data_IF_083103155377
#
_entry.id   IF_083103155377
#
_cell.length_a   1.000
_cell.length_b   1.000
_cell.length_c   1.000
_cell.angle_alpha   90.00
_cell.angle_beta   90.00
_cell.angle_gamma   90.00
#
_symmetry.space_group_name_H-M   'P 1'
#
loop_
_entity.id
_entity.type
_entity.pdbx_description
1 polymer ?
#
# COMPACT_ATOMS: atom_id res chain seq x y z
N UNK A 1 4.61 -9.02 -1.45
CA UNK A 1 3.23 -8.74 -1.77
C UNK A 1 2.71 -8.91 -0.40
N UNK A 2 2.28 -7.71 0.13
CA UNK A 2 1.45 -7.86 1.64
C UNK A 2 -0.01 -7.85 1.25
N UNK A 3 -0.93 -8.82 1.84
CA UNK A 3 -2.45 -8.69 1.29
C UNK A 3 -2.84 -8.31 2.84
N UNK A 4 -3.57 -6.66 3.05
CA UNK A 4 -3.84 -6.29 4.29
C UNK A 4 -5.50 -6.39 4.13
N UNK A 5 -6.06 -6.71 5.32
CA UNK A 5 -7.54 -6.79 5.45
C UNK A 5 -7.77 -6.22 6.99
N UNK A 6 -8.47 -5.21 6.82
CA UNK A 6 -8.56 -4.49 8.38
C UNK A 6 -10.29 -4.58 8.34
N UNK A 7 -10.68 -4.98 9.21
CA UNK A 7 -12.26 -4.35 10.48
C UNK A 7 -12.52 -2.58 10.25
N UNK A 8 -13.18 -2.57 9.33
CA UNK A 8 -13.65 -0.62 9.69
C UNK A 8 -14.76 -0.44 10.70
N UNK A 9 -15.63 -1.70 10.38
CA UNK A 9 -17.39 -1.22 11.67
C UNK A 9 -18.08 -2.71 11.48
N UNK A 10 -18.89 -3.04 12.11
CA UNK A 10 -19.70 -3.58 12.18
C UNK A 10 -21.04 -2.98 13.02
N UNK A 11 -21.84 -2.53 11.57
CA UNK A 11 -22.99 -2.05 11.96
C UNK A 11 -24.39 -3.31 12.39
N UNK A 12 -25.37 -3.18 13.43
CA UNK A 12 -26.38 -4.18 13.64
C UNK A 12 -28.20 -3.49 13.56
N UNK A 13 -28.51 -4.39 13.34
CA UNK A 13 -29.75 -3.50 12.99
C UNK A 13 -30.72 -5.25 13.52
N UNK A 14 -32.05 -4.98 13.46
CA UNK A 14 -33.06 -6.04 13.95
C UNK A 14 -33.56 -6.19 15.65
N UNK A 15 -33.20 -7.72 15.76
CA UNK A 15 -34.20 -8.00 16.83
C UNK A 15 -32.49 -7.86 17.56
N UNK A 16 -33.26 -7.72 19.00
CA UNK A 16 -32.38 -7.07 20.26
C UNK A 16 -31.46 -9.37 20.45
N UNK A 17 -30.14 -9.28 20.57
CA UNK A 17 -29.64 -10.18 20.97
C UNK A 17 -28.77 -10.58 22.03
N UNK A 18 -29.00 -9.36 22.59
CA UNK A 18 -28.46 -8.78 24.36
C UNK A 18 -27.21 -8.26 23.44
N UNK A 19 -26.33 -7.55 24.54
CA UNK A 19 -25.29 -6.49 24.59
C UNK A 19 -23.94 -7.14 24.42
N UNK A 20 -23.90 -8.29 24.76
CA UNK A 20 -22.32 -9.04 24.53
C UNK A 20 -22.21 -9.96 23.57
N UNK A 21 -21.92 -9.41 22.23
CA UNK A 21 -21.47 -10.03 20.87
C UNK A 21 -20.06 -10.59 20.64
N UNK A 22 -20.06 -11.84 19.87
CA UNK A 22 -18.42 -11.82 19.67
C UNK A 22 -18.61 -11.73 18.25
N UNK A 23 -17.56 -10.86 17.43
CA UNK A 23 -16.94 -11.85 16.27
C UNK A 23 -15.93 -12.58 16.15
N UNK A 24 -16.02 -13.65 15.71
CA UNK A 24 -14.83 -14.57 14.93
C UNK A 24 -14.51 -14.48 13.74
N UNK A 25 -13.63 -14.67 13.11
CA UNK A 25 -12.74 -14.22 11.48
C UNK A 25 -11.78 -15.16 11.37
N UNK A 26 -11.95 -15.76 10.07
CA UNK A 26 -11.51 -16.80 9.61
C UNK A 26 -11.17 -16.76 8.30
N UNK A 27 -9.65 -16.20 8.00
CA UNK A 27 -8.68 -15.85 6.75
C UNK A 27 -7.72 -17.18 6.62
N UNK A 28 -7.76 -17.45 5.05
CA UNK A 28 -6.99 -18.76 4.92
C UNK A 28 -6.87 -20.15 6.27
N UNK A 29 -7.53 -20.13 6.94
CA UNK A 29 -7.36 -21.18 7.66
C UNK A 29 -6.58 -20.31 9.26
N UNK A 30 -6.11 -19.22 9.19
CA UNK A 30 -5.89 -18.25 10.64
C UNK A 30 -7.16 -17.76 11.18
N UNK A 31 -7.44 -17.69 12.47
CA UNK A 31 -8.58 -17.37 13.02
C UNK A 31 -7.78 -16.26 14.19
N UNK A 32 -8.91 -15.05 13.72
CA UNK A 32 -8.97 -14.57 14.62
C UNK A 32 -10.26 -13.69 15.05
N UNK A 33 -10.18 -13.68 16.79
CA UNK A 33 -11.78 -13.16 17.25
C UNK A 33 -11.41 -11.94 17.70
N UNK A 34 -12.54 -11.37 18.28
CA UNK A 34 -12.58 -10.21 19.74
C UNK A 34 -14.11 -10.43 19.58
N UNK A 35 -14.37 -9.78 21.20
CA UNK A 35 -15.43 -9.51 22.01
C UNK A 35 -15.80 -7.96 21.73
N UNK A 36 -17.21 -7.61 21.88
CA UNK A 36 -17.53 -6.23 21.09
C UNK A 36 -19.19 -5.90 21.70
N UNK A 37 -18.92 -4.94 22.21
CA UNK A 37 -20.42 -4.38 22.58
C UNK A 37 -21.17 -3.65 21.95
N UNK A 38 -22.66 -3.92 21.46
CA UNK A 38 -22.98 -3.10 20.19
C UNK A 38 -24.74 -3.50 20.81
N UNK A 39 -25.30 -2.54 20.62
CA UNK A 39 -26.84 -2.64 20.75
C UNK A 39 -27.94 -2.03 19.76
N UNK A 40 -28.74 -2.87 19.00
CA UNK A 40 -29.40 -2.67 17.65
C UNK A 40 -29.43 -1.18 17.52
N UNK A 41 -29.58 -1.08 16.28
CA UNK A 41 -29.47 0.14 15.38
C UNK A 41 -28.09 1.47 15.65
N UNK A 42 -27.43 0.40 16.52
CA UNK A 42 -25.74 1.21 16.51
C UNK A 42 -24.40 0.38 15.75
N UNK A 43 -23.25 1.40 15.41
CA UNK A 43 -22.37 1.11 14.65
C UNK A 43 -21.33 0.74 15.62
N UNK A 44 -20.68 0.05 15.70
CA UNK A 44 -19.56 -0.56 16.31
C UNK A 44 -18.11 0.04 15.21
N UNK A 45 -17.21 0.11 15.81
CA UNK A 45 -15.62 0.67 15.54
C UNK A 45 -15.04 0.35 16.21
N UNK A 46 -13.38 -0.40 15.44
CA UNK A 46 -12.67 -1.13 16.69
C UNK A 46 -11.89 0.26 16.60
N UNK A 47 -11.77 0.47 18.24
CA UNK A 47 -10.73 1.38 19.12
C UNK A 47 -9.00 1.65 18.44
N UNK A 48 -8.55 0.54 17.67
CA UNK A 48 -7.63 0.31 17.29
C UNK A 48 -7.78 -0.54 15.58
N UNK A 49 -6.22 -0.41 14.64
CA UNK A 49 -6.47 -1.00 13.70
C UNK A 49 -6.84 -2.84 14.13
N UNK A 50 -8.17 -3.08 13.61
CA UNK A 50 -8.56 -4.43 13.83
C UNK A 50 -8.00 -4.57 12.05
N UNK A 51 -6.18 -5.64 12.04
CA UNK A 51 -6.03 -6.37 11.01
C UNK A 51 -6.39 -8.02 11.25
N UNK A 52 -6.99 -8.43 10.79
CA UNK A 52 -7.43 -9.93 10.33
C UNK A 52 -6.48 -9.95 9.66
N UNK A 53 -5.46 -9.74 8.54
CA UNK A 53 -4.20 -10.40 8.12
C UNK A 53 -3.44 -9.38 7.68
N UNK A 54 -2.09 -9.80 7.46
CA UNK A 54 -0.55 -8.92 7.47
C UNK A 54 -0.02 -9.80 6.68
N UNK A 55 -0.04 -10.07 5.69
CA UNK A 55 0.99 -11.35 5.46
C UNK A 55 1.47 -11.16 4.21
N UNK A 56 2.95 -10.91 4.04
CA UNK A 56 3.81 -10.83 3.41
C UNK A 56 4.39 -12.20 2.69
N UNK A 57 4.01 -13.13 3.13
CA UNK A 57 3.98 -14.43 2.57
C UNK A 57 2.93 -15.20 1.78
N UNK A 58 1.60 -14.86 1.92
CA UNK A 58 0.54 -14.67 1.23
C UNK A 58 1.00 -15.05 -0.28
N UNK A 59 0.80 -15.41 -1.11
CA UNK A 59 1.14 -15.48 -2.53
C UNK A 59 -0.15 -15.73 -2.98
N UNK A 60 -0.92 -15.37 -2.60
CA UNK A 60 -2.18 -15.00 -3.45
C UNK A 60 -1.81 -13.88 -4.43
N UNK A 61 -0.91 -14.35 -5.48
CA UNK A 61 -0.35 -14.06 -7.00
C UNK A 61 -2.19 -13.02 -7.53
N UNK A 62 -1.73 -11.88 -7.62
CA UNK A 62 -2.59 -10.82 -8.00
C UNK A 62 -3.98 -11.70 -8.93
N UNK A 63 -4.68 -11.57 -8.59
CA UNK A 63 -5.82 -11.99 -8.81
C UNK A 63 -6.45 -13.52 -8.41
N UNK A 64 -5.90 -14.03 -7.07
CA UNK A 64 -5.75 -15.34 -7.23
C UNK A 64 -7.50 -14.54 -5.91
N UNK A 65 -8.28 -15.95 -5.57
CA UNK A 65 -9.42 -15.63 -4.60
C UNK A 65 -9.11 -16.49 -2.98
N UNK A 66 -9.58 -15.23 -2.71
CA UNK A 66 -9.40 -15.13 -0.75
C UNK A 66 -10.76 -15.35 -0.22
N UNK A 67 -10.98 -16.06 0.91
CA UNK A 67 -11.72 -16.08 1.29
C UNK A 67 -11.55 -15.85 2.82
N UNK A 68 -12.58 -15.10 3.82
CA UNK A 68 -13.06 -14.76 4.75
C UNK A 68 -14.30 -15.35 5.39
N UNK A 69 -13.80 -16.21 6.44
CA UNK A 69 -15.11 -16.80 6.96
C UNK A 69 -15.64 -15.58 8.26
N UNK A 70 -17.00 -15.68 8.34
CA UNK A 70 -17.10 -14.21 9.33
C UNK A 70 -18.48 -15.22 10.10
N UNK A 71 -18.39 -15.30 11.54
CA UNK A 71 -19.01 -15.79 12.37
C UNK A 71 -19.29 -14.22 13.57
N UNK A 72 -20.44 -14.77 14.09
CA UNK A 72 -21.30 -13.69 14.81
C UNK A 72 -22.27 -14.73 15.66
N UNK A 73 -21.67 -14.43 17.41
CA UNK A 73 -22.13 -15.52 18.18
C UNK A 73 -22.34 -14.17 19.72
N UNK A 74 -23.51 -14.54 20.48
CA UNK A 74 -23.79 -14.02 21.36
C UNK A 74 -22.75 -14.58 22.48
N UNK A 75 -21.85 -14.21 23.55
CA UNK A 75 -21.37 -14.98 24.58
C UNK A 75 -21.30 -15.66 25.44
N UNK A 76 -22.68 -15.40 26.49
CA UNK A 76 -23.13 -16.26 26.80
C UNK A 76 -23.59 -17.27 26.50
N UNK A 77 -22.87 -18.36 26.40
CA UNK A 77 -23.13 -19.30 25.47
C UNK A 77 -23.96 -20.57 26.48
N UNK A 78 -25.49 -21.12 25.81
CA UNK A 78 -26.44 -22.10 25.65
C UNK A 78 -26.84 -22.00 24.71
N UNK A 79 -27.10 -21.41 23.65
CA UNK A 79 -27.75 -21.38 22.40
C UNK A 79 -26.58 -21.44 21.15
N UNK A 80 -27.49 -22.55 20.40
CA UNK A 80 -26.35 -22.74 18.79
C UNK A 80 -26.98 -21.41 17.90
N UNK A 81 -27.07 -20.34 18.43
CA UNK A 81 -27.71 -18.98 17.67
C UNK A 81 -26.46 -18.41 16.75
N UNK A 82 -25.81 -19.16 15.70
CA UNK A 82 -24.54 -18.91 15.27
C UNK A 82 -25.08 -18.46 14.20
N UNK A 83 -24.39 -16.68 13.72
CA UNK A 83 -24.35 -16.35 12.38
C UNK A 83 -23.38 -16.51 11.54
N UNK A 84 -23.67 -16.90 10.52
CA UNK A 84 -22.10 -17.43 9.98
C UNK A 84 -22.25 -16.81 8.44
N UNK A 85 -21.37 -15.76 7.54
CA UNK A 85 -21.21 -15.55 6.44
C UNK A 85 -19.78 -16.09 5.68
N UNK A 86 -19.62 -15.90 4.52
CA UNK A 86 -18.46 -16.27 4.03
C UNK A 86 -18.13 -15.29 2.87
N UNK A 87 -17.37 -14.27 3.13
CA UNK A 87 -17.16 -13.54 1.95
C UNK A 87 -15.74 -13.76 1.09
N UNK A 88 -15.99 -14.10 -0.13
CA UNK A 88 -14.95 -14.33 -1.47
C UNK A 88 -14.38 -12.66 -1.49
N UNK A 89 -13.44 -12.70 -2.31
CA UNK A 89 -12.95 -11.56 -3.10
C UNK A 89 -11.38 -11.66 -4.13
N UNK A 90 -11.49 -11.61 -5.03
CA UNK A 90 -10.42 -11.17 -6.02
C UNK A 90 -8.98 -10.58 -5.52
N UNK A 91 -8.02 -10.79 -4.73
CA UNK A 91 -7.01 -9.75 -4.56
C UNK A 91 -6.45 -9.18 -6.05
N UNK A 92 -6.95 -7.90 -5.42
CA UNK A 92 -6.51 -6.50 -6.53
C UNK A 92 -4.88 -6.75 -6.96
N UNK A 93 -4.74 -6.86 -8.28
CA UNK A 93 -3.38 -6.18 -8.65
C UNK A 93 -2.78 -5.07 -7.83
N UNK A 94 -1.77 -5.21 -7.79
CA UNK A 94 -0.44 -4.37 -6.61
C UNK A 94 -0.95 -2.44 -6.19
N UNK A 95 -1.87 -2.32 -5.57
CA UNK A 95 -2.10 -0.79 -5.41
C UNK A 95 -2.32 -0.12 -4.28
N UNK A 96 -1.88 1.10 -4.24
CA UNK A 96 -2.16 1.45 -2.91
C UNK A 96 -3.55 1.93 -2.35
N UNK A 97 -4.01 2.10 -3.48
CA UNK A 97 -5.58 1.93 -3.36
C UNK A 97 -6.25 0.94 -2.85
N UNK A 98 -6.86 1.54 -1.10
CA UNK A 98 -7.50 0.54 -0.45
C UNK A 98 -9.32 0.77 -1.03
N UNK A 99 -9.65 -0.80 -1.27
CA UNK A 99 -10.86 -1.44 -1.36
C UNK A 99 -11.89 -1.76 0.24
N UNK A 100 -12.97 -0.52 -0.15
CA UNK A 100 -14.15 -1.01 1.09
C UNK A 100 -14.88 -1.95 0.29
N UNK A 101 -15.45 -3.22 1.40
CA UNK A 101 -16.04 -4.00 1.15
C UNK A 101 -17.25 -4.25 2.66
N UNK A 102 -18.45 -4.83 1.81
CA UNK A 102 -19.71 -4.84 3.27
C UNK A 102 -20.01 -6.68 3.25
N UNK A 103 -20.43 -6.84 4.26
CA UNK A 103 -20.83 -8.09 4.19
C UNK A 103 -21.78 -8.66 5.01
N UNK A 104 -22.83 -9.09 4.84
CA UNK A 104 -24.50 -9.25 5.82
C UNK A 104 -23.78 -11.01 6.48
N UNK A 105 -24.19 -10.67 8.00
CA UNK A 105 -24.71 -11.77 8.79
C UNK A 105 -25.85 -11.89 9.17
N UNK A 106 -26.95 -12.58 9.59
CA UNK A 106 -27.74 -12.84 9.71
C UNK A 106 -27.52 -13.81 10.85
N UNK A 107 -28.14 -13.28 12.18
CA UNK A 107 -28.25 -14.69 13.40
C UNK A 107 -29.60 -14.44 13.75
N UNK A 108 -30.15 -15.40 14.21
CA UNK A 108 -31.52 -16.01 14.20
C UNK A 108 -31.69 -16.73 16.06
N UNK A 109 -32.42 -16.22 16.94
CA UNK A 109 -32.19 -17.18 18.00
C UNK A 109 -34.40 -17.04 18.04
N UNK A 110 -34.60 -18.06 17.98
CA UNK A 110 -36.49 -18.25 18.37
C UNK A 110 -36.93 -17.13 17.22
N UNK A 111 -37.88 -16.85 17.88
CA UNK A 111 -38.41 -15.57 17.11
C UNK A 111 -37.47 -14.22 16.28
N UNK A 112 -36.82 -14.12 17.09
CA UNK A 112 -35.73 -12.73 17.11
C UNK A 112 -34.84 -13.17 15.77
N UNK A 113 -34.25 -11.85 14.65
CA UNK A 113 -33.63 -12.08 13.61
C UNK A 113 -32.71 -10.90 14.04
N UNK A 114 -31.35 -10.77 13.77
CA UNK A 114 -30.49 -9.55 13.70
C UNK A 114 -29.96 -9.79 12.22
N UNK A 115 -29.55 -8.58 11.99
CA UNK A 115 -28.67 -8.66 10.94
C UNK A 115 -27.67 -7.47 11.21
N UNK A 116 -25.97 -8.25 10.73
CA UNK A 116 -24.96 -7.60 10.87
C UNK A 116 -23.98 -7.35 9.62
N UNK A 117 -23.71 -5.81 9.49
CA UNK A 117 -23.21 -5.27 8.35
C UNK A 117 -21.76 -5.34 8.69
N UNK A 118 -21.00 -6.04 8.31
CA UNK A 118 -19.39 -5.91 8.39
C UNK A 118 -19.10 -5.13 7.60
N UNK A 119 -18.14 -4.02 8.00
CA UNK A 119 -17.24 -3.43 6.50
C UNK A 119 -16.06 -3.75 6.29
N UNK A 120 -15.22 -4.04 5.74
CA UNK A 120 -13.58 -4.49 5.55
C UNK A 120 -13.03 -3.57 4.82
N UNK A 121 -11.77 -3.12 5.06
CA UNK A 121 -10.97 -2.30 4.53
C UNK A 121 -9.70 -3.43 3.35
N UNK A 122 -9.72 -3.53 2.09
CA UNK A 122 -8.75 -4.85 2.08
C UNK A 122 -7.76 -4.08 0.79
N UNK A 123 -6.55 -4.11 1.19
CA UNK A 123 -4.82 -3.01 0.67
C UNK A 123 -4.35 -4.76 0.05
N UNK A 124 -3.90 -4.44 -1.06
CA UNK A 124 -3.04 -5.19 -1.44
C UNK A 124 -1.88 -4.63 -2.26
N UNK A 125 -0.69 -4.35 -0.98
CA UNK A 125 0.33 -3.51 -1.58
C UNK A 125 1.59 -4.23 -1.79
N UNK A 126 2.56 -4.14 -2.75
CA UNK A 126 4.11 -5.36 -2.62
C UNK A 126 4.85 -4.31 -1.35
N UNK A 127 5.39 -5.06 -0.59
CA UNK A 127 5.88 -4.79 0.59
C UNK A 127 7.07 -4.07 0.76
N UNK A 128 7.88 -4.67 -0.48
CA UNK A 128 9.12 -3.25 -0.89
C UNK A 128 8.67 -1.96 -0.97
N UNK A 129 7.75 -2.01 -1.85
CA UNK A 129 6.63 -0.22 -2.55
C UNK A 129 6.41 0.28 -1.09
N UNK A 130 5.83 -0.53 -0.15
CA UNK A 130 5.29 0.13 0.84
C UNK A 130 6.58 0.23 1.78
N UNK A 131 7.70 -0.37 1.97
CA UNK A 131 8.88 0.20 2.66
C UNK A 131 9.37 1.70 1.88
N UNK A 132 9.60 1.94 0.76
CA UNK A 132 10.27 2.59 -0.22
C UNK A 132 9.40 3.63 -0.10
N UNK A 133 7.82 3.47 0.60
CA UNK A 133 7.00 4.56 0.43
C UNK A 133 6.98 5.33 1.42
N UNK A 134 7.45 4.43 2.78
CA UNK A 134 7.63 5.17 4.57
C UNK A 134 8.71 5.58 4.38
N UNK A 135 9.72 5.07 3.96
CA UNK A 135 11.59 5.55 4.09
C UNK A 135 11.28 6.69 3.15
N UNK A 136 11.15 7.37 2.30
CA UNK A 136 11.01 7.94 1.09
C UNK A 136 10.96 9.59 1.68
N UNK A 137 12.14 10.51 2.16
CA UNK A 137 12.21 11.67 2.70
C UNK A 137 11.12 12.23 2.53
N UNK A 138 10.50 13.07 1.85
CA UNK A 138 8.93 13.61 2.01
C UNK A 138 7.89 12.92 2.70
N UNK A 139 7.59 11.62 2.61
CA UNK A 139 6.95 10.88 3.80
C UNK A 139 7.37 10.99 5.03
N UNK A 140 8.53 11.29 5.40
CA UNK A 140 9.25 11.82 6.96
C UNK A 140 9.43 13.31 7.08
N UNK A 141 8.63 14.14 6.16
CA UNK A 141 8.75 15.53 6.42
C UNK A 141 10.23 16.36 6.05
N UNK A 142 10.67 15.63 5.33
CA UNK A 142 12.05 16.27 4.61
C UNK A 142 11.96 16.13 2.95
N UNK A 143 11.94 17.40 2.68
CA UNK A 143 11.48 17.46 1.07
C UNK A 143 12.60 18.06 0.58
N UNK A 144 14.37 18.29 1.34
CA UNK A 144 15.43 18.37 0.83
C UNK A 144 16.32 18.18 1.40
N UNK A 145 16.56 16.99 1.03
CA UNK A 145 17.60 16.15 2.20
C UNK A 145 18.91 16.53 2.72
N UNK A 146 19.57 16.99 1.38
CA UNK A 146 20.80 17.69 1.13
C UNK A 146 20.33 19.34 1.46
N UNK A 147 21.27 19.85 2.63
CA UNK A 147 21.23 21.45 2.72
C UNK A 147 22.70 21.37 3.02
N UNK A 148 22.95 22.51 2.99
CA UNK A 148 24.23 23.60 3.65
C UNK A 148 23.88 24.69 4.29
N UNK A 149 24.27 24.63 5.62
CA UNK A 149 23.87 26.16 6.18
C UNK A 149 22.42 26.45 6.21
N UNK A 150 21.26 25.08 6.06
CA UNK A 150 19.80 25.32 6.34
C UNK A 150 19.06 26.02 5.02
N UNK A 151 19.84 26.06 3.87
CA UNK A 151 19.91 26.24 2.19
C UNK A 151 19.64 24.93 1.30
N UNK A 152 19.07 24.83 0.47
CA UNK A 152 18.97 23.41 -0.24
C UNK A 152 20.40 23.64 -1.20
N UNK A 153 21.48 22.59 -1.04
CA UNK A 153 22.67 22.78 -1.73
C UNK A 153 22.23 22.24 -2.98
N UNK A 154 21.27 21.81 -4.04
CA UNK A 154 21.00 21.27 -5.43
C UNK A 154 19.63 21.62 -5.37
N UNK A 155 19.33 22.30 -6.51
CA UNK A 155 17.75 22.55 -6.84
C UNK A 155 17.10 21.57 -7.05
N UNK A 156 17.68 20.84 -7.88
CA UNK A 156 16.71 19.32 -8.14
C UNK A 156 17.69 17.69 -7.32
N UNK A 157 16.87 17.61 -6.24
CA UNK A 157 17.03 16.59 -5.01
C UNK A 157 16.41 15.45 -5.12
N UNK A 158 15.89 14.61 -6.67
CA UNK A 158 15.28 13.54 -7.01
C UNK A 158 15.77 12.23 -6.93
N UNK A 159 17.27 12.25 -7.74
CA UNK A 159 18.42 11.08 -7.13
C UNK A 159 18.61 10.72 -5.57
N UNK A 160 19.01 12.13 -5.09
CA UNK A 160 19.23 12.19 -3.75
C UNK A 160 18.04 11.56 -2.91
N UNK A 161 16.91 11.94 -3.38
CA UNK A 161 15.54 11.61 -2.26
C UNK A 161 15.35 9.79 -2.64
N UNK A 162 15.97 9.73 -3.71
CA UNK A 162 15.82 8.17 -4.40
C UNK A 162 17.18 7.43 -3.44
N UNK A 163 18.00 7.47 -3.82
CA UNK A 163 19.75 7.49 -2.44
C UNK A 163 18.99 7.08 -1.62
N UNK A 164 18.54 7.85 -0.64
CA UNK A 164 18.47 8.02 0.44
C UNK A 164 16.71 6.66 0.92
N UNK A 165 15.85 6.73 0.10
CA UNK A 165 14.57 5.79 -0.04
C UNK A 165 15.20 4.35 -0.08
N UNK A 166 16.34 4.27 -0.92
CA UNK A 166 17.04 2.73 -1.22
C UNK A 166 17.33 2.26 -0.03
N UNK A 167 18.11 2.89 0.87
CA UNK A 167 18.97 2.23 1.25
C UNK A 167 18.69 2.39 2.56
N UNK A 168 17.54 3.42 2.68
CA UNK A 168 16.60 3.11 4.01
C UNK A 168 16.13 1.84 3.88
N UNK A 169 15.47 1.38 2.98
CA UNK A 169 14.82 0.33 2.55
C UNK A 169 15.64 -0.98 2.54
N UNK A 170 16.34 -0.85 2.95
CA UNK A 170 17.39 -2.13 2.95
C UNK A 170 17.92 -2.29 1.89
N UNK A 171 18.34 -2.24 0.60
CA UNK A 171 18.25 -2.01 -0.82
C UNK A 171 20.20 -1.55 -0.63
N UNK A 172 21.13 -1.91 -0.68
CA UNK A 172 22.46 -1.83 -0.26
C UNK A 172 22.53 -0.71 -1.75
N UNK A 173 23.28 0.31 -1.50
CA UNK A 173 23.76 0.91 -2.60
C UNK A 173 25.21 1.34 -2.98
N UNK A 174 25.89 -0.30 -2.36
CA UNK A 174 27.36 -0.40 -2.58
C UNK A 174 27.74 -0.61 -3.45
N UNK A 175 27.03 -1.35 -4.47
CA UNK A 175 27.43 -1.65 -5.93
C UNK A 175 27.58 -0.37 -7.16
N UNK A 176 26.71 0.47 -6.40
CA UNK A 176 26.87 2.08 -7.26
C UNK A 176 27.78 2.58 -6.90
N UNK A 177 28.55 3.00 -8.88
CA UNK A 177 29.70 3.99 -8.68
C UNK A 177 29.31 4.96 -9.35
N UNK A 178 28.52 5.60 -9.30
CA UNK A 178 28.24 7.11 -10.42
C UNK A 178 28.34 8.39 -9.39
N UNK A 179 28.07 10.00 -9.29
CA UNK A 179 28.45 10.61 -8.52
C UNK A 179 27.50 10.65 -7.41
N UNK A 180 27.85 10.80 -6.46
CA UNK A 180 27.85 11.39 -4.70
C UNK A 180 27.92 13.03 -4.83
N UNK A 181 27.33 13.72 -3.69
CA UNK A 181 27.21 14.69 -2.96
C UNK A 181 28.09 14.82 -2.25
N UNK A 182 28.86 15.84 -2.60
CA UNK A 182 30.20 16.58 -1.91
C UNK A 182 30.94 17.06 -0.82
N UNK A 183 29.13 17.19 0.23
CA UNK A 183 28.92 18.05 1.29
C UNK A 183 28.73 16.96 2.39
N UNK A 184 29.38 16.16 2.11
CA UNK A 184 30.05 15.24 3.47
C UNK A 184 28.88 14.15 3.74
N UNK A 185 28.17 13.90 3.13
CA UNK A 185 26.30 13.40 3.59
C UNK A 185 26.29 11.64 3.00
N UNK A 186 28.07 10.88 2.44
CA UNK A 186 28.57 9.87 1.56
C UNK A 186 27.99 9.42 0.50
N UNK A 187 27.78 7.75 0.29
CA UNK A 187 27.31 7.07 -0.13
C UNK A 187 25.44 7.03 -0.66
N UNK A 188 24.83 7.88 -0.01
CA UNK A 188 23.66 7.85 0.42
C UNK A 188 22.76 9.39 -0.53
N UNK A 189 23.44 10.20 -1.05
CA UNK A 189 22.97 11.31 -1.27
C UNK A 189 23.40 11.34 -2.91
N UNK A 190 22.44 10.21 -3.82
CA UNK A 190 23.04 10.42 -4.95
C UNK A 190 22.58 11.39 -5.91
N UNK A 191 23.68 11.94 -6.98
CA UNK A 191 22.91 12.99 -7.70
C UNK A 191 22.46 12.99 -9.35
N UNK A 192 22.61 12.23 -10.04
CA UNK A 192 22.57 11.38 -11.57
C UNK A 192 21.76 10.19 -11.76
N UNK A 193 20.28 11.26 -12.10
CA UNK A 193 19.09 9.66 -12.35
C UNK A 193 19.36 8.96 -13.53
N UNK A 194 20.47 8.98 -14.40
CA UNK A 194 20.25 8.22 -15.54
C UNK A 194 21.76 7.39 -14.59
N UNK A 195 22.30 7.54 -14.31
CA UNK A 195 23.45 7.28 -13.61
C UNK A 195 22.42 5.93 -12.57
N UNK A 196 21.60 6.72 -11.58
CA UNK A 196 21.24 5.83 -11.00
C UNK A 196 20.35 4.73 -11.37
N UNK A 197 19.28 4.87 -13.05
CA UNK A 197 18.96 4.47 -13.56
C UNK A 197 19.32 3.14 -14.05
N UNK A 198 20.91 3.16 -14.81
CA UNK A 198 21.39 2.19 -15.63
C UNK A 198 22.03 1.37 -13.79
N UNK A 199 22.32 1.90 -13.04
CA UNK A 199 22.39 0.91 -12.09
C UNK A 199 20.87 -0.02 -11.25
N UNK A 200 20.01 0.94 -11.44
CA UNK A 200 18.78 -0.05 -10.56
C UNK A 200 17.95 -1.14 -11.80
N UNK A 201 18.82 -0.97 -13.20
CA UNK A 201 18.32 -1.66 -14.20
C UNK A 201 19.15 -3.36 -14.04
N UNK A 202 20.57 -2.85 -13.36
CA UNK A 202 21.04 -4.42 -12.92
C UNK A 202 20.40 -5.07 -11.39
N UNK A 203 19.47 -4.46 -10.63
CA UNK A 203 19.13 -4.78 -9.46
C UNK A 203 17.65 -5.81 -9.96
N UNK A 204 17.80 -6.67 -10.53
CA UNK A 204 15.93 -7.06 -11.42
C UNK A 204 16.35 -8.34 -10.20
N UNK A 205 16.64 -8.60 -9.49
CA UNK A 205 16.18 -9.25 -8.44
C UNK A 205 15.65 -8.84 -6.63
N UNK A 206 15.95 -7.89 -6.91
CA UNK A 206 15.27 -6.44 -6.17
C UNK A 206 13.84 -6.10 -6.40
N UNK A 207 14.33 -5.74 -7.41
CA UNK A 207 13.27 -4.75 -7.97
C UNK A 207 12.30 -5.41 -9.26
N UNK A 208 12.74 -6.26 -10.17
CA UNK A 208 12.44 -7.02 -11.12
C UNK A 208 12.92 -6.44 -12.19
N UNK A 209 12.51 -6.57 -13.25
CA UNK A 209 13.04 -5.99 -14.71
C UNK A 209 11.97 -4.93 -14.73
N UNK A 210 12.68 -3.74 -15.45
CA UNK A 210 12.03 -2.51 -15.85
C UNK A 210 11.49 -2.61 -17.26
N UNK A 211 10.37 -1.61 -17.41
CA UNK A 211 9.68 -2.01 -18.52
C UNK A 211 10.11 -0.60 -19.06
N UNK A 212 9.97 -0.35 -20.57
CA UNK A 212 10.32 1.50 -21.03
C UNK A 212 9.04 1.65 -22.30
N UNK A 213 8.89 2.69 -22.02
CA UNK A 213 7.74 3.34 -22.28
C UNK A 213 8.11 4.47 -23.24
N UNK A 214 6.97 4.89 -23.82
CA UNK A 214 7.31 5.97 -25.16
C UNK A 214 5.92 6.32 -24.72
N UNK A 215 5.74 8.16 -25.16
CA UNK A 215 3.80 8.53 -25.43
C UNK A 215 3.24 8.02 -24.67
N UNK A 216 3.21 7.52 -23.02
CA UNK A 216 2.21 7.17 -22.35
C UNK A 216 1.87 8.47 -21.64
N UNK A 217 0.71 8.14 -20.59
CA UNK A 217 0.55 9.04 -20.07
C UNK A 217 0.20 8.19 -18.40
N UNK A 218 -0.12 8.84 -16.96
CA UNK A 218 -0.62 8.28 -16.21
C UNK A 218 -1.70 7.11 -16.22
N UNK A 219 -2.44 7.34 -17.14
CA UNK A 219 -3.38 6.10 -17.13
C UNK A 219 -2.92 5.17 -17.13
N UNK A 220 -2.07 4.71 -17.75
CA UNK A 220 -1.66 3.99 -18.48
C UNK A 220 -0.80 3.06 -17.27
N UNK A 221 -0.63 3.74 -16.69
CA UNK A 221 -0.06 2.76 -15.10
C UNK A 221 -1.00 3.47 -14.11
N UNK A 222 -2.08 3.58 -14.19
CA UNK A 222 -3.28 3.34 -13.57
C UNK A 222 -3.23 2.35 -12.49
N UNK A 223 -3.60 2.39 -11.04
CA UNK A 223 -3.38 1.23 -10.50
C UNK A 223 -2.65 0.45 -11.08
N UNK A 224 -1.45 1.16 -10.95
CA UNK A 224 0.07 0.06 -10.79
C UNK A 224 1.00 0.56 -9.54
N UNK A 225 1.73 0.51 -8.82
CA UNK A 225 2.83 0.86 -8.28
C UNK A 225 4.17 0.59 -8.45
N UNK A 226 4.83 1.34 -8.05
CA UNK A 226 6.55 1.23 -8.75
C UNK A 226 7.34 2.70 -8.37
N UNK A 227 8.68 2.41 -8.98
CA UNK A 227 9.35 3.27 -9.24
C UNK A 227 9.35 4.10 -10.42
N UNK A 228 9.04 4.94 -10.80
CA UNK A 228 9.33 5.78 -12.40
C UNK A 228 10.77 6.83 -12.23
N UNK A 229 10.92 6.48 -13.46
CA UNK A 229 11.86 7.76 -13.96
C UNK A 229 11.43 8.20 -15.26
N UNK A 230 11.58 9.37 -15.60
CA UNK A 230 10.75 10.10 -16.43
C UNK A 230 11.86 11.18 -17.35
N UNK A 231 12.69 10.65 -18.09
CA UNK A 231 13.62 10.77 -18.97
C UNK A 231 13.43 12.06 -20.14
N UNK A 232 14.26 13.27 -20.48
CA UNK A 232 14.05 14.16 -21.04
C UNK A 232 12.75 14.97 -20.89
N UNK A 233 12.44 15.29 -20.11
CA UNK A 233 10.44 16.08 -20.20
C UNK A 233 10.56 17.67 -19.58
N UNK A 234 11.64 18.19 -19.28
CA UNK A 234 11.69 19.82 -18.97
C UNK A 234 13.32 20.27 -18.93
N UNK A 235 13.42 21.50 -18.61
CA UNK A 235 14.79 22.16 -18.65
C UNK A 235 14.87 22.41 -20.28
N UNK A 236 15.95 23.26 -20.69
CA UNK A 236 16.11 23.83 -21.52
C UNK A 236 16.80 22.72 -22.59
N UNK A 237 16.24 22.26 -23.68
CA UNK A 237 16.98 21.32 -24.84
C UNK A 237 16.16 19.83 -23.94
N UNK A 238 15.16 20.18 -23.55
CA UNK A 238 14.57 18.95 -22.68
C UNK A 238 14.73 17.82 -21.97
N UNK A 239 15.83 18.22 -21.65
CA UNK A 239 17.15 17.64 -21.24
C UNK A 239 17.11 16.98 -19.73
N UNK A 240 16.32 17.39 -18.68
CA UNK A 240 15.97 16.86 -17.36
C UNK A 240 14.71 16.07 -17.24
N UNK A 241 15.59 15.15 -16.14
CA UNK A 241 15.21 13.94 -15.57
C UNK A 241 14.63 14.19 -14.30
N UNK A 242 13.62 13.03 -13.87
CA UNK A 242 13.02 12.98 -12.96
C UNK A 242 13.05 11.22 -12.55
N UNK A 243 12.93 10.77 -10.80
CA UNK A 243 13.26 9.78 -10.82
C UNK A 243 12.65 9.55 -9.23
N UNK A 244 11.25 9.24 -9.39
CA UNK A 244 10.45 9.32 -8.14
C UNK A 244 9.37 7.88 -7.79
N UNK A 245 8.89 7.44 -6.97
CA UNK A 245 7.29 6.33 -6.64
C UNK A 245 6.78 7.12 -7.02
N UNK A 246 5.53 6.01 -7.69
CA UNK A 246 4.46 5.97 -8.36
C UNK A 246 3.53 5.18 -7.47
N UNK A 247 1.88 5.16 -7.11
CA UNK A 247 1.28 5.05 -6.52
C UNK A 247 0.06 4.70 -7.19
N UNK A 248 -0.08 4.93 -8.38
CA UNK A 248 -1.32 4.89 -9.23
C UNK A 248 -1.84 5.78 -9.47
N UNK A 249 -1.39 7.02 -8.79
CA UNK A 249 -2.56 7.64 -8.94
C UNK A 249 -1.50 9.20 -8.98
N UNK A 250 -0.12 9.59 -7.99
CA UNK A 250 0.30 10.32 -7.70
C UNK A 250 1.83 9.98 -7.86
N UNK A 251 2.97 10.78 -8.39
CA UNK A 251 4.35 10.82 -8.31
C UNK A 251 4.77 11.53 -6.80
N UNK A 252 5.80 10.80 -6.03
CA UNK A 252 5.43 11.67 -4.61
C UNK A 252 6.16 12.79 -4.70
N UNK A 253 6.97 12.64 -5.39
CA UNK A 253 7.53 14.76 -5.21
C UNK A 253 7.56 14.80 -7.16
N UNK A 254 6.43 14.46 -7.68
CA UNK A 254 6.40 15.25 -8.96
C UNK A 254 4.74 15.81 -9.38
N UNK A 255 4.59 15.44 -10.78
CA UNK A 255 3.23 15.98 -11.19
C UNK A 255 2.81 14.62 -12.20
N UNK A 256 1.57 13.83 -11.89
CA UNK A 256 1.28 12.61 -13.13
C UNK A 256 1.56 13.11 -14.44
N UNK A 257 1.79 14.29 -14.88
CA UNK A 257 1.80 15.13 -16.45
C UNK A 257 2.72 14.85 -16.83
N UNK A 258 4.39 14.44 -15.87
CA UNK A 258 5.19 13.55 -16.34
C UNK A 258 5.17 12.48 -17.22
N UNK A 259 4.63 11.65 -17.18
CA UNK A 259 4.03 10.80 -17.91
C UNK A 259 4.08 10.56 -19.36
N UNK A 260 3.51 12.43 -19.54
CA UNK A 260 3.21 12.36 -20.78
C UNK A 260 3.84 13.36 -21.49
N UNK A 261 4.87 14.15 -20.68
CA UNK A 261 5.84 15.09 -21.05
C UNK A 261 7.57 14.03 -21.26
N UNK A 262 7.37 13.10 -20.98
CA UNK A 262 8.94 12.36 -20.87
C UNK A 262 8.60 12.06 -22.62
N UNK A 263 10.39 12.01 -22.85
CA UNK A 263 10.38 11.64 -24.03
C UNK A 263 10.56 9.69 -23.96
N UNK A 264 10.66 9.28 -22.68
CA UNK A 264 10.63 7.66 -22.14
C UNK A 264 10.74 7.88 -20.69
N UNK A 265 9.72 6.71 -20.45
CA UNK A 265 9.70 6.93 -19.26
C UNK A 265 9.92 4.93 -19.20
N UNK A 266 10.89 5.07 -18.18
CA UNK A 266 11.52 3.34 -17.14
C UNK A 266 10.45 3.31 -16.14
N UNK A 267 10.15 2.38 -16.29
CA UNK A 267 8.99 1.88 -14.77
C UNK A 267 9.52 0.41 -14.23
N UNK A 268 9.72 0.24 -13.16
CA UNK A 268 10.22 -0.77 -12.65
C UNK A 268 8.86 -1.44 -11.26
N UNK A 269 8.36 -2.02 -11.98
CA UNK A 269 6.46 -2.25 -10.99
C UNK A 269 6.69 -3.26 -9.93
N UNK A 270 6.17 -2.53 -8.97
CA UNK A 270 6.38 -3.44 -7.52
C UNK A 270 5.17 -3.95 -7.42
#
# INVERSE_FOLDING_TARGET
MTLRIEIVSIAYAGGDLGKELRAGFKVNGTVTQRDFTLSPGRTWKPPMRWVLLNDSRAPAAAGSSQTVNITITERDFFCNDVGSSTFTFTAPRHSFVEKTFTQTVTVSEGSVTATFTVTFKIKCIHSLFETLWQNHPTTRGNNEPCQSNGSSSYENQCAIRMGLTLDRSGIPMTSYNGAYCWHGHGHEHILRVEELISWLQGQTTVLGTPTTHRSVTSATFANQVGLAAFINFWGTGNQGDHIDLWNGTIVRRGDPDYFRRSERVVFWQL
#
